data_IF_592258217060
#
_entry.id   IF_592258217060
#
_cell.length_a   1.000
_cell.length_b   1.000
_cell.length_c   1.000
_cell.angle_alpha   90.00
_cell.angle_beta   90.00
_cell.angle_gamma   90.00
#
_symmetry.space_group_name_H-M   'P 1'
#
loop_
_entity.id
_entity.type
_entity.pdbx_description
1 polymer ?
#
# COMPACT_ATOMS: atom_id res chain seq x y z
N UNK A 1 8.92 19.03 1.52
CA UNK A 1 9.44 17.91 1.79
C UNK A 1 9.63 16.83 0.49
N UNK A 2 9.11 15.92 0.31
CA UNK A 2 8.93 15.15 -1.06
C UNK A 2 9.59 15.51 -1.73
N UNK A 3 8.99 17.10 -2.64
CA UNK A 3 9.06 17.12 -4.01
C UNK A 3 10.38 18.21 -4.20
N UNK A 4 11.27 18.60 -3.08
CA UNK A 4 12.25 19.53 -3.06
C UNK A 4 13.41 18.75 -3.87
N UNK A 5 13.82 19.67 -4.65
CA UNK A 5 15.18 18.59 -5.05
C UNK A 5 16.27 18.92 -4.43
N UNK A 6 16.67 18.06 -3.79
CA UNK A 6 17.90 17.99 -2.53
C UNK A 6 18.86 17.28 -2.84
N UNK A 7 18.34 15.82 -3.66
CA UNK A 7 19.34 14.61 -3.38
C UNK A 7 19.95 14.78 -5.14
N UNK A 8 21.14 14.54 -4.89
CA UNK A 8 22.48 14.12 -5.73
C UNK A 8 22.42 12.33 -5.83
N UNK A 9 22.25 12.24 -7.31
CA UNK A 9 22.18 10.57 -7.23
C UNK A 9 23.80 10.37 -7.69
N UNK A 10 24.86 9.79 -7.23
CA UNK A 10 25.80 9.92 -7.42
C UNK A 10 26.54 8.07 -7.42
N UNK A 11 25.03 7.16 -7.48
CA UNK A 11 25.75 5.86 -7.55
C UNK A 11 26.37 5.25 -8.91
N UNK A 12 27.36 4.55 -8.56
CA UNK A 12 27.70 3.18 -9.43
C UNK A 12 26.89 2.47 -10.19
N UNK A 13 25.76 2.09 -9.82
CA UNK A 13 24.31 1.69 -9.85
C UNK A 13 23.71 2.25 -11.50
N UNK A 14 23.27 3.83 -11.56
CA UNK A 14 23.15 4.29 -12.53
C UNK A 14 24.28 5.58 -12.63
N UNK A 15 24.84 5.36 -14.15
CA UNK A 15 25.64 6.44 -14.68
C UNK A 15 24.69 7.23 -15.65
N UNK A 16 25.25 8.59 -15.58
CA UNK A 16 24.72 9.75 -15.97
C UNK A 16 24.45 9.57 -17.25
N UNK A 17 24.66 8.67 -18.00
CA UNK A 17 24.52 8.32 -19.39
C UNK A 17 22.91 7.85 -19.32
N UNK A 18 22.73 6.93 -18.80
CA UNK A 18 21.34 6.02 -18.20
C UNK A 18 20.45 7.09 -17.97
N UNK A 19 20.50 8.19 -17.49
CA UNK A 19 19.43 9.12 -16.26
C UNK A 19 19.46 10.20 -16.96
N UNK A 20 20.41 10.16 -18.10
CA UNK A 20 20.24 11.33 -19.70
C UNK A 20 19.35 10.57 -20.65
N UNK A 21 19.52 9.22 -20.92
CA UNK A 21 18.61 8.12 -21.51
C UNK A 21 17.05 8.37 -21.19
N UNK A 22 16.86 8.15 -20.10
CA UNK A 22 15.50 8.09 -19.05
C UNK A 22 15.13 9.84 -19.14
N UNK A 23 15.91 10.86 -19.25
CA UNK A 23 14.99 11.97 -19.35
C UNK A 23 14.61 12.32 -20.91
N UNK A 24 15.67 11.49 -22.09
CA UNK A 24 14.96 11.66 -23.63
C UNK A 24 13.85 11.25 -23.79
N UNK A 25 13.37 9.84 -23.04
CA UNK A 25 12.49 9.04 -22.91
C UNK A 25 11.34 9.52 -22.37
N UNK A 26 11.32 10.79 -21.51
CA UNK A 26 10.22 11.42 -20.63
C UNK A 26 10.19 10.64 -19.51
N UNK A 27 10.71 9.33 -19.13
CA UNK A 27 11.14 8.80 -17.62
C UNK A 27 10.77 9.65 -16.66
N UNK A 28 12.10 10.46 -16.77
CA UNK A 28 12.29 11.20 -16.06
C UNK A 28 12.01 12.79 -16.12
N UNK A 29 11.28 14.02 -15.90
CA UNK A 29 11.18 15.42 -15.64
C UNK A 29 12.49 15.99 -15.71
N UNK A 30 13.19 17.23 -16.29
CA UNK A 30 14.52 17.80 -16.17
C UNK A 30 13.41 19.09 -15.82
N UNK A 31 14.00 19.22 -14.19
CA UNK A 31 13.31 20.65 -13.46
C UNK A 31 14.69 21.55 -13.88
N UNK A 32 15.49 21.36 -14.06
CA UNK A 32 16.78 22.25 -14.10
C UNK A 32 16.31 23.46 -14.73
N UNK A 33 16.59 24.43 -14.14
CA UNK A 33 16.60 25.90 -14.91
C UNK A 33 17.42 25.74 -16.50
N UNK A 34 16.95 25.94 -17.67
CA UNK A 34 17.61 26.32 -18.99
C UNK A 34 18.31 24.96 -18.69
N UNK A 35 18.22 24.10 -18.27
CA UNK A 35 18.85 22.54 -18.56
C UNK A 35 20.35 22.85 -18.21
N UNK A 36 20.71 23.82 -17.48
CA UNK A 36 22.23 23.71 -17.24
C UNK A 36 22.12 23.89 -15.71
N UNK A 37 23.47 22.90 -15.34
CA UNK A 37 24.39 22.57 -13.84
C UNK A 37 23.61 21.25 -13.48
N UNK A 38 24.32 21.14 -12.06
CA UNK A 38 24.14 19.87 -11.45
C UNK A 38 22.68 19.41 -11.49
N UNK A 39 21.67 18.23 -12.03
CA UNK A 39 20.65 17.79 -11.40
C UNK A 39 20.83 17.34 -9.92
N UNK A 40 19.80 18.15 -9.03
CA UNK A 40 19.12 17.82 -8.27
C UNK A 40 17.63 16.56 -8.69
N UNK A 41 17.90 15.86 -7.27
CA UNK A 41 16.22 15.02 -7.45
C UNK A 41 15.54 15.50 -6.38
N UNK A 42 14.10 15.06 -6.74
CA UNK A 42 13.28 15.36 -5.05
C UNK A 42 13.61 13.92 -4.36
N UNK A 43 12.75 13.67 -3.10
CA UNK A 43 12.40 12.61 -2.61
C UNK A 43 11.93 11.20 -3.67
N UNK A 44 11.07 12.12 -3.71
CA UNK A 44 10.05 10.79 -4.67
C UNK A 44 10.82 10.79 -6.11
N UNK A 45 11.21 11.93 -6.42
CA UNK A 45 12.01 11.29 -8.14
C UNK A 45 13.11 10.01 -7.63
N UNK A 46 13.72 10.42 -6.55
CA UNK A 46 14.95 9.23 -6.15
C UNK A 46 14.35 8.09 -5.75
N UNK A 47 13.12 7.62 -5.09
CA UNK A 47 12.32 6.29 -5.07
C UNK A 47 11.90 6.02 -6.45
N UNK A 48 11.15 7.13 -7.37
CA UNK A 48 10.54 6.81 -8.96
C UNK A 48 11.66 6.01 -9.45
N UNK A 49 13.31 6.63 -9.30
CA UNK A 49 14.61 6.11 -10.36
C UNK A 49 14.58 4.82 -9.78
N UNK A 50 14.88 4.43 -8.21
CA UNK A 50 14.94 3.27 -7.81
C UNK A 50 14.25 2.05 -8.42
N UNK A 51 12.80 2.72 -8.57
CA UNK A 51 11.28 1.61 -9.12
C UNK A 51 12.05 1.22 -10.34
N UNK A 52 12.21 2.54 -11.17
CA UNK A 52 12.68 1.99 -12.50
C UNK A 52 13.97 1.60 -12.95
N UNK A 53 15.04 1.23 -11.87
CA UNK A 53 16.14 0.28 -11.90
C UNK A 53 16.11 -1.06 -11.44
N UNK A 54 14.90 -1.03 -10.49
CA UNK A 54 14.58 -2.61 -10.62
C UNK A 54 13.54 -2.93 -11.73
N UNK A 55 12.95 -2.23 -11.98
CA UNK A 55 11.88 -2.64 -13.42
C UNK A 55 12.93 -3.20 -14.33
N UNK A 56 13.77 -1.85 -14.36
CA UNK A 56 15.21 -2.51 -15.76
C UNK A 56 15.31 -3.85 -15.47
N UNK A 57 15.79 -4.15 -14.64
CA UNK A 57 16.26 -5.59 -13.68
C UNK A 57 15.24 -6.56 -14.62
N UNK A 58 14.59 -6.36 -14.12
CA UNK A 58 13.39 -7.00 -14.31
C UNK A 58 12.67 -7.72 -15.82
N UNK A 59 13.99 -6.43 -16.50
CA UNK A 59 13.67 -7.05 -17.87
C UNK A 59 12.77 -6.43 -18.67
N UNK A 60 11.51 -5.08 -18.20
CA UNK A 60 10.46 -4.50 -18.66
C UNK A 60 10.89 -3.27 -19.54
N UNK A 61 10.55 -3.31 -20.42
CA UNK A 61 10.42 -2.00 -21.64
C UNK A 61 10.34 -0.57 -20.92
N UNK A 62 10.96 0.23 -21.74
CA UNK A 62 10.52 1.76 -20.97
C UNK A 62 9.18 2.59 -21.65
N UNK A 63 8.45 1.53 -22.84
CA UNK A 63 6.91 1.62 -22.74
C UNK A 63 6.13 1.73 -21.57
N UNK A 64 6.35 0.03 -21.15
CA UNK A 64 5.60 -0.39 -19.90
C UNK A 64 5.60 0.91 -18.78
N UNK A 65 7.23 1.02 -18.46
CA UNK A 65 7.85 1.72 -17.44
C UNK A 65 6.70 3.15 -17.69
N UNK A 66 6.53 3.50 -18.88
CA UNK A 66 6.05 4.56 -18.64
C UNK A 66 4.54 5.10 -18.53
N UNK A 67 4.04 3.47 -18.75
CA UNK A 67 2.57 3.08 -18.35
C UNK A 67 2.17 3.36 -16.72
N UNK A 68 3.54 2.70 -15.84
CA UNK A 68 3.74 2.46 -14.95
C UNK A 68 3.59 4.35 -13.94
N UNK A 69 4.12 5.33 -14.69
CA UNK A 69 4.70 6.09 -14.63
C UNK A 69 3.36 6.96 -14.33
N UNK A 70 2.66 6.82 -15.82
CA UNK A 70 1.28 7.61 -15.75
C UNK A 70 0.14 7.35 -15.04
N UNK A 71 0.20 6.12 -14.50
CA UNK A 71 -0.61 5.67 -13.13
C UNK A 71 -0.41 6.25 -12.14
N UNK A 72 1.33 6.12 -11.67
CA UNK A 72 1.90 6.89 -10.41
C UNK A 72 1.36 8.35 -10.46
N UNK A 73 1.17 8.98 -11.66
CA UNK A 73 1.14 10.53 -11.27
C UNK A 73 -0.44 10.87 -11.67
N UNK A 74 -1.28 9.91 -11.56
CA UNK A 74 -3.06 9.84 -11.56
C UNK A 74 -2.83 10.69 -10.06
N UNK A 75 -3.90 11.34 -9.29
CA UNK A 75 -4.28 11.96 -8.29
C UNK A 75 -5.23 11.06 -7.16
N UNK A 76 -4.74 11.04 -6.19
CA UNK A 76 -5.81 10.38 -5.35
C UNK A 76 -6.95 10.98 -5.09
N UNK A 77 -8.26 10.84 -5.54
CA UNK A 77 -9.43 11.79 -5.74
C UNK A 77 -10.10 11.00 -4.43
N UNK A 78 -10.50 11.74 -3.21
CA UNK A 78 -10.84 11.67 -2.25
C UNK A 78 -11.41 12.59 -2.13
N UNK A 79 -12.94 12.60 -2.11
CA UNK A 79 -13.78 14.22 -2.30
C UNK A 79 -13.54 15.82 -1.29
N UNK A 80 -12.61 15.19 -0.34
CA UNK A 80 -11.96 16.42 0.99
C UNK A 80 -10.57 16.29 1.46
N UNK A 81 -9.64 16.34 0.01
CA UNK A 81 -8.19 15.81 0.26
C UNK A 81 -7.44 16.71 -0.71
N UNK A 82 -6.71 17.50 0.00
CA UNK A 82 -6.16 17.69 -1.19
C UNK A 82 -5.05 16.92 -2.25
N UNK A 83 -5.58 16.97 -3.53
CA UNK A 83 -5.01 16.00 -4.33
C UNK A 83 -3.30 15.71 -4.43
N UNK A 84 -3.35 14.85 -4.69
CA UNK A 84 -1.48 14.64 -4.48
C UNK A 84 -1.22 13.67 -5.63
N UNK A 85 -0.20 13.02 -6.38
CA UNK A 85 0.04 12.05 -6.88
C UNK A 85 0.37 10.75 -6.12
N UNK A 86 -0.72 9.64 -6.50
CA UNK A 86 -1.02 8.24 -5.97
C UNK A 86 0.89 7.95 -5.48
N UNK A 87 1.93 8.11 -6.20
CA UNK A 87 3.56 8.06 -5.72
C UNK A 87 3.58 8.56 -4.25
N UNK A 88 3.28 9.97 -4.05
CA UNK A 88 3.68 11.04 -3.23
C UNK A 88 2.73 10.49 -2.02
N UNK A 89 1.33 10.25 -2.61
CA UNK A 89 0.41 9.79 -1.57
C UNK A 89 1.26 8.40 -0.29
N UNK A 90 1.34 7.39 -1.22
CA UNK A 90 1.74 6.19 -0.63
C UNK A 90 3.13 6.32 0.18
N UNK A 91 4.14 7.16 -0.60
CA UNK A 91 5.41 7.12 0.03
C UNK A 91 5.15 8.34 1.43
N UNK A 92 4.34 9.33 1.72
CA UNK A 92 4.40 9.79 2.97
C UNK A 92 3.01 8.95 3.72
N UNK A 93 2.24 7.60 3.13
CA UNK A 93 1.40 7.01 3.79
C UNK A 93 2.54 5.89 4.65
N UNK A 94 3.43 5.29 3.65
CA UNK A 94 4.95 4.29 4.24
C UNK A 94 5.48 4.88 5.56
N UNK A 95 5.80 6.33 5.37
CA UNK A 95 6.97 7.00 6.42
C UNK A 95 6.11 7.40 7.81
N UNK A 96 4.81 7.84 7.45
CA UNK A 96 3.94 8.11 8.96
C UNK A 96 2.93 6.82 9.41
N UNK A 97 2.98 5.76 9.02
CA UNK A 97 2.10 4.73 9.69
C UNK A 97 2.50 3.59 9.63
N UNK A 98 3.83 3.36 9.37
CA UNK A 98 5.42 2.41 9.34
C UNK A 98 4.17 0.91 8.79
N UNK A 99 3.09 1.15 7.60
CA UNK A 99 2.36 0.12 6.53
C UNK A 99 2.97 0.17 5.65
N UNK A 100 3.08 -1.60 5.47
CA UNK A 100 4.09 -2.56 4.29
C UNK A 100 2.89 -2.00 2.92
N UNK A 101 3.77 -1.08 2.06
CA UNK A 101 3.20 -0.75 1.09
C UNK A 101 4.12 -1.30 -0.40
N UNK A 102 3.16 -2.05 -1.41
CA UNK A 102 3.49 -2.60 -2.29
C UNK A 102 3.16 -1.45 -3.33
N UNK A 103 3.99 -1.73 -4.57
CA UNK A 103 3.62 -1.54 -5.81
C UNK A 103 3.58 -2.87 -6.53
N UNK A 104 2.39 -3.03 -7.72
CA UNK A 104 2.35 -4.65 -8.14
C UNK A 104 2.85 -3.99 -9.51
N UNK A 105 3.58 -4.96 -10.69
CA UNK A 105 3.82 -4.20 -11.78
C UNK A 105 3.53 -5.15 -12.95
N UNK A 106 2.40 -5.22 -13.35
CA UNK A 106 1.74 -6.52 -14.04
C UNK A 106 3.16 -6.36 -15.47
N UNK A 107 2.77 -7.36 -16.34
CA UNK A 107 3.90 -7.53 -17.85
C UNK A 107 3.37 -7.02 -18.51
N UNK A 108 1.67 -6.14 -18.67
CA UNK A 108 1.32 -5.42 -19.82
C UNK A 108 1.94 -4.02 -19.64
N UNK A 109 2.33 -3.75 -18.31
CA UNK A 109 3.29 -2.19 -17.76
C UNK A 109 1.33 -1.46 -16.75
N UNK A 110 0.75 -2.58 -16.57
CA UNK A 110 -0.08 -1.64 -15.91
C UNK A 110 0.32 -1.43 -14.09
N UNK A 111 -0.13 -1.04 -13.33
CA UNK A 111 0.15 -1.43 -11.85
C UNK A 111 -0.70 -1.01 -11.03
N UNK A 112 -0.60 -1.52 -9.89
CA UNK A 112 -1.34 -1.63 -8.35
C UNK A 112 -0.54 -0.70 -7.63
N UNK A 113 -0.82 -0.09 -6.82
CA UNK A 113 0.28 0.51 -5.37
C UNK A 113 -1.06 0.52 -4.65
N UNK A 114 -0.84 -0.22 -3.30
CA UNK A 114 -1.36 0.03 -2.31
C UNK A 114 -0.88 -0.60 -0.71
N UNK A 115 -1.47 -1.40 0.32
CA UNK A 115 -1.04 -1.60 1.59
C UNK A 115 -1.45 -2.91 1.00
N UNK A 116 0.03 -3.72 1.41
CA UNK A 116 0.22 -4.81 1.77
C UNK A 116 -1.11 -5.94 1.59
N UNK A 117 -1.81 -5.37 3.20
CA UNK A 117 -2.80 -6.64 3.61
C UNK A 117 -3.73 -6.32 2.20
N UNK A 118 -4.60 -5.06 1.71
CA UNK A 118 -5.49 -5.15 0.73
C UNK A 118 -5.14 -6.24 -0.58
N UNK A 119 -3.69 -5.78 -0.99
CA UNK A 119 -3.19 -6.57 -2.06
C UNK A 119 -3.03 -8.37 -1.51
N UNK A 120 -2.83 -8.89 -0.40
CA UNK A 120 -3.08 -10.04 -0.26
C UNK A 120 -4.35 -10.53 -0.18
N UNK A 121 -5.08 -9.86 0.13
CA UNK A 121 -6.64 -10.17 0.14
C UNK A 121 -6.64 -9.92 -1.31
N UNK A 122 -6.82 -9.31 -2.00
CA UNK A 122 -7.25 -8.85 -3.70
C UNK A 122 -6.54 -10.51 -4.75
N UNK A 123 -5.54 -10.70 -3.86
CA UNK A 123 -4.57 -12.05 -4.51
C UNK A 123 -5.69 -13.28 -4.02
N UNK A 124 -5.29 -13.02 -2.58
CA UNK A 124 -6.32 -14.17 -1.91
C UNK A 124 -7.99 -14.61 -2.66
N UNK A 125 -8.20 -13.74 -2.89
CA UNK A 125 -9.92 -13.56 -3.12
C UNK A 125 -9.98 -13.81 -5.04
N UNK A 126 -8.82 -14.11 -5.90
CA UNK A 126 -8.26 -13.88 -7.29
C UNK A 126 -9.08 -12.54 -7.81
N UNK A 127 -9.12 -11.69 -6.87
CA UNK A 127 -9.27 -10.27 -8.04
C UNK A 127 -7.93 -10.08 -8.41
N UNK A 128 -6.37 -10.44 -8.24
CA UNK A 128 -5.36 -10.67 -8.71
C UNK A 128 -5.01 -11.58 -9.38
N UNK A 129 -5.21 -12.07 -10.48
CA UNK A 129 -4.82 -13.45 -11.34
C UNK A 129 -3.48 -13.55 -12.32
N UNK A 130 -3.01 -12.59 -12.82
CA UNK A 130 -2.08 -11.92 -13.55
C UNK A 130 -0.59 -12.12 -12.60
N UNK A 131 0.36 -12.40 -13.11
CA UNK A 131 1.44 -12.80 -12.68
C UNK A 131 2.53 -11.21 -12.52
N UNK A 132 2.78 -10.64 -11.70
CA UNK A 132 3.08 -9.75 -11.45
C UNK A 132 4.61 -8.95 -10.63
N UNK A 133 5.41 -8.33 -10.92
CA UNK A 133 6.43 -7.43 -10.14
C UNK A 133 6.01 -6.62 -8.67
N UNK A 134 6.78 -7.23 -7.65
CA UNK A 134 6.19 -6.68 -6.43
C UNK A 134 7.02 -6.18 -5.74
N UNK A 135 6.97 -4.77 -5.51
CA UNK A 135 7.96 -3.67 -5.17
C UNK A 135 7.59 -3.32 -3.67
N UNK A 136 8.67 -3.78 -2.62
CA UNK A 136 8.80 -3.11 -1.50
C UNK A 136 8.71 -1.35 -0.84
N UNK A 137 8.05 -0.44 -1.12
CA UNK A 137 8.49 0.88 -0.77
C UNK A 137 9.38 1.17 0.11
N UNK A 138 8.80 0.84 1.38
CA UNK A 138 9.67 0.67 2.94
C UNK A 138 11.35 0.06 2.15
N UNK A 139 11.24 -1.47 2.42
CA UNK A 139 12.69 -1.68 1.89
C UNK A 139 13.74 -0.63 0.84
N UNK A 140 12.39 0.01 -0.75
CA UNK A 140 13.53 0.35 -1.47
C UNK A 140 14.23 1.80 -0.59
N UNK A 141 12.79 2.41 0.30
CA UNK A 141 13.30 3.66 0.61
C UNK A 141 14.81 3.50 1.68
N UNK A 142 14.30 2.22 2.58
CA UNK A 142 15.66 1.94 3.09
C UNK A 142 16.88 1.59 2.93
N UNK A 143 16.93 0.93 1.60
CA UNK A 143 18.29 0.52 1.12
C UNK A 143 18.77 1.99 0.31
N UNK A 144 18.14 2.98 -0.21
CA UNK A 144 18.29 4.08 -0.53
C UNK A 144 18.87 5.13 0.29
N UNK A 145 17.79 5.47 1.28
CA UNK A 145 18.20 5.80 2.34
C UNK A 145 19.32 5.99 3.78
N UNK A 146 20.18 5.37 3.88
CA UNK A 146 21.10 4.83 4.55
C UNK A 146 20.16 5.17 6.18
N UNK A 147 20.35 6.69 6.12
CA UNK A 147 20.18 7.31 7.53
C UNK A 147 18.64 7.95 8.20
N UNK A 148 17.82 6.60 7.02
CA UNK A 148 16.77 7.41 7.38
C UNK A 148 15.85 6.01 7.13
N UNK A 149 15.42 4.51 8.19
CA UNK A 149 15.02 3.42 8.80
C UNK A 149 13.45 3.74 8.89
N UNK A 150 12.86 3.35 7.39
CA UNK A 150 11.62 2.82 7.61
C UNK A 150 11.68 1.88 8.72
N UNK A 151 10.72 1.34 9.87
CA UNK A 151 10.53 0.31 10.42
C UNK A 151 8.92 0.15 10.05
N UNK A 152 9.05 -0.97 8.93
CA UNK A 152 7.30 -1.20 9.07
C UNK A 152 7.41 -2.62 9.41
N UNK A 153 5.96 -2.54 10.11
CA UNK A 153 5.30 -3.30 11.36
C UNK A 153 4.63 -4.30 10.11
N UNK A 154 5.16 -5.51 9.70
CA UNK A 154 4.60 -6.67 9.39
C UNK A 154 3.88 -7.52 10.24
N UNK A 155 4.20 -7.38 11.28
CA UNK A 155 3.04 -7.87 12.73
C UNK A 155 1.78 -7.61 12.10
N UNK A 156 1.51 -6.09 12.68
CA UNK A 156 -0.08 -5.52 12.87
C UNK A 156 -0.38 -5.60 11.53
N UNK A 157 -0.03 -6.25 10.67
CA UNK A 157 -1.06 -6.20 9.30
C UNK A 157 -1.07 -7.86 8.65
N UNK A 158 -0.42 -8.68 9.44
CA UNK A 158 -0.94 -9.81 8.92
C UNK A 158 -2.02 -9.97 9.95
N UNK A 159 -3.61 -10.72 8.74
CA UNK A 159 -4.30 -10.79 9.87
C UNK A 159 -4.28 -12.02 10.55
N UNK A 160 -4.89 -12.65 11.51
CA UNK A 160 -5.02 -13.54 11.74
C UNK A 160 -5.99 -15.15 10.95
N UNK A 161 -5.50 -16.04 11.60
CA UNK A 161 -6.34 -17.26 10.43
C UNK A 161 -7.93 -17.11 10.86
N UNK A 162 -8.43 -16.61 12.01
CA UNK A 162 -9.54 -16.25 12.11
C UNK A 162 -9.81 -14.36 11.89
N UNK A 163 -9.26 -14.30 11.60
CA UNK A 163 -9.36 -12.70 10.90
C UNK A 163 -9.94 -12.90 9.28
N UNK A 164 -8.61 -13.84 9.12
CA UNK A 164 -9.08 -14.54 7.59
C UNK A 164 -10.10 -15.01 7.55
N UNK A 165 -10.62 -15.60 8.10
CA UNK A 165 -11.79 -17.07 7.55
C UNK A 165 -13.06 -15.92 8.78
N UNK A 166 -13.01 -14.89 8.76
CA UNK A 166 -14.13 -14.02 9.28
C UNK A 166 -14.52 -13.11 7.95
N UNK A 167 -13.27 -13.01 7.26
CA UNK A 167 -13.55 -11.73 5.86
C UNK A 167 -13.87 -12.66 4.61
N UNK A 168 -13.13 -13.48 4.61
CA UNK A 168 -13.87 -14.90 3.80
C UNK A 168 -15.55 -15.02 3.66
N UNK A 169 -15.36 -15.36 5.53
CA UNK A 169 -17.20 -15.44 5.68
C UNK A 169 -17.84 -13.83 5.07
N UNK A 170 -17.55 -12.92 5.25
CA UNK A 170 -18.24 -11.64 4.94
C UNK A 170 -18.34 -11.41 3.39
N UNK A 171 -17.18 -11.99 2.73
CA UNK A 171 -17.51 -11.69 1.21
C UNK A 171 -17.73 -13.03 0.38
N UNK A 172 -17.65 -14.18 1.24
CA UNK A 172 -19.16 -15.54 0.26
C UNK A 172 -20.32 -15.15 1.34
N UNK A 173 -20.61 -13.95 2.01
CA UNK A 173 -22.10 -13.73 2.44
C UNK A 173 -22.78 -15.02 3.59
N UNK A 174 -21.32 -15.87 4.10
CA UNK A 174 -21.77 -17.14 5.07
C UNK A 174 -21.68 -16.55 6.40
N UNK A 175 -21.78 -15.02 6.95
CA UNK A 175 -21.76 -14.23 7.98
C UNK A 175 -23.12 -14.19 8.17
N UNK A 176 -23.74 -14.39 9.20
CA UNK A 176 -25.07 -14.28 10.10
C UNK A 176 -25.51 -13.05 10.84
N UNK A 177 -24.20 -12.99 11.63
CA UNK A 177 -24.35 -11.44 12.81
C UNK A 177 -22.83 -11.21 13.20
N UNK A 178 -22.80 -10.18 13.95
CA UNK A 178 -21.66 -9.54 14.01
C UNK A 178 -21.93 -8.54 14.78
N UNK A 179 -21.86 -9.14 16.61
CA UNK A 179 -21.83 -8.39 17.45
C UNK A 179 -20.67 -7.60 18.26
N UNK A 180 -21.08 -6.47 18.36
CA UNK A 180 -19.76 -5.72 18.65
C UNK A 180 -19.66 -4.71 20.19
N UNK A 181 -19.14 -5.31 20.54
CA UNK A 181 -19.22 -4.91 22.57
C UNK A 181 -18.02 -3.21 22.50
N UNK A 182 -18.37 -2.59 23.05
CA UNK A 182 -17.83 -1.13 23.29
C UNK A 182 -17.79 -0.52 24.56
N UNK A 183 -17.35 -1.16 25.20
CA UNK A 183 -16.66 -0.71 26.19
C UNK A 183 -17.85 -0.18 27.67
N UNK A 184 -18.58 -1.15 27.80
CA UNK A 184 -19.66 -1.16 28.78
C UNK A 184 -21.48 -0.48 28.51
N UNK A 185 -21.36 -0.32 27.05
CA UNK A 185 -22.70 0.44 26.08
C UNK A 185 -23.04 -0.87 25.97
N UNK A 186 -24.21 -0.56 25.19
CA UNK A 186 -25.14 -1.82 24.52
C UNK A 186 -24.04 -2.14 23.63
N UNK A 187 -23.79 -3.58 23.21
CA UNK A 187 -23.66 -4.28 22.36
C UNK A 187 -24.61 -3.71 20.83
N UNK A 188 -23.69 -3.93 19.87
CA UNK A 188 -24.20 -3.28 18.13
C UNK A 188 -24.50 -4.56 17.12
N UNK A 189 -25.17 -5.31 17.39
CA UNK A 189 -26.03 -6.09 16.54
C UNK A 189 -25.79 -5.48 15.07
N UNK A 190 -25.03 -6.44 14.42
CA UNK A 190 -24.99 -5.92 12.80
C UNK A 190 -26.08 -7.54 12.02
N UNK A 191 -27.11 -7.34 11.72
CA UNK A 191 -27.44 -8.58 10.93
C UNK A 191 -26.61 -8.81 9.21
N UNK A 192 -27.48 -9.74 8.70
CA UNK A 192 -26.87 -10.32 7.79
C UNK A 192 -27.53 -8.99 6.37
N UNK A 193 -28.25 -8.43 6.69
CA UNK A 193 -28.48 -7.59 5.38
C UNK A 193 -27.91 -6.11 5.84
N UNK A 194 -27.26 -5.67 6.61
CA UNK A 194 -26.58 -4.55 7.24
C UNK A 194 -25.00 -5.37 6.33
N UNK A 195 -24.82 -6.53 7.04
CA UNK A 195 -22.98 -6.54 6.54
C UNK A 195 -23.48 -6.53 4.63
N UNK A 196 -24.07 -7.20 3.85
CA UNK A 196 -24.44 -7.35 2.68
C UNK A 196 -24.18 -6.07 2.03
N UNK A 197 -24.93 -4.80 2.78
CA UNK A 197 -24.94 -3.44 2.20
C UNK A 197 -23.92 -2.44 2.65
N UNK A 198 -22.95 -3.28 3.94
CA UNK A 198 -21.87 -2.06 4.19
C UNK A 198 -20.44 -3.04 4.50
N UNK A 199 -20.27 -4.02 3.19
CA UNK A 199 -19.11 -4.95 3.49
C UNK A 199 -17.76 -4.36 4.25
N UNK A 200 -17.45 -3.08 3.11
CA UNK A 200 -16.10 -2.46 3.23
C UNK A 200 -15.94 -1.84 4.99
N UNK A 201 -17.15 -1.30 4.67
CA UNK A 201 -17.25 -0.54 6.40
C UNK A 201 -16.93 -1.43 7.62
N UNK A 202 -17.44 -2.44 7.29
CA UNK A 202 -17.27 -3.57 8.38
C UNK A 202 -16.12 -4.17 8.47
N UNK A 203 -15.24 -4.31 7.21
CA UNK A 203 -13.79 -5.33 7.29
C UNK A 203 -13.14 -4.18 8.29
N UNK A 204 -13.06 -2.64 7.94
CA UNK A 204 -12.41 -1.51 8.60
C UNK A 204 -12.96 -1.40 10.16
N UNK A 205 -14.19 -1.92 10.08
CA UNK A 205 -14.25 -2.04 11.86
C UNK A 205 -14.04 -3.23 12.51
N UNK A 206 -13.65 -4.34 11.89
CA UNK A 206 -13.42 -5.71 12.69
C UNK A 206 -11.98 -5.26 12.73
N UNK A 207 -11.08 -4.48 11.55
CA UNK A 207 -9.85 -4.38 11.88
C UNK A 207 -9.37 -3.44 12.87
N UNK A 208 -10.46 -2.67 13.87
CA UNK A 208 -10.59 -1.77 14.39
C UNK A 208 -10.74 -2.40 15.99
N UNK A 209 -10.91 -3.58 16.12
CA UNK A 209 -11.13 -4.52 17.34
C UNK A 209 -9.69 -4.45 18.33
N UNK A 210 -10.05 -4.15 19.42
CA UNK A 210 -8.61 -3.77 20.53
C UNK A 210 -8.31 -2.49 20.52
N UNK A 211 -8.80 -1.52 18.94
CA UNK A 211 -8.09 0.32 18.96
C UNK A 211 -9.68 0.72 19.20
N UNK A 212 -10.89 0.11 19.10
CA UNK A 212 -11.83 0.94 19.50
C UNK A 212 -13.26 -0.02 20.10
N UNK A 213 -12.95 -1.04 20.28
CA UNK A 213 -13.74 -1.97 20.90
C UNK A 213 -12.79 -3.29 21.72
N UNK A 214 -13.61 -3.58 22.70
CA UNK A 214 -12.97 -4.93 23.23
C UNK A 214 -13.02 -6.25 22.98
N UNK A 215 -14.06 -6.21 22.20
CA UNK A 215 -14.55 -7.29 21.52
C UNK A 215 -15.47 -7.60 20.63
N UNK A 216 -15.77 -8.44 19.36
CA UNK A 216 -16.16 -8.42 19.04
C UNK A 216 -16.30 -9.90 18.09
N UNK A 217 -18.03 -10.11 18.04
CA UNK A 217 -18.75 -11.38 18.04
C UNK A 217 -18.53 -11.78 16.88
N UNK A 218 -18.49 -13.09 16.18
CA UNK A 218 -18.94 -13.03 14.73
C UNK A 218 -20.03 -14.26 14.43
N UNK A 219 -20.87 -14.85 14.06
CA UNK A 219 -21.52 -15.64 13.85
C UNK A 219 -21.89 -16.12 12.02
N UNK A 220 -21.17 -17.49 11.99
CA UNK A 220 -21.44 -17.87 10.28
C UNK A 220 -22.63 -18.52 10.16
N UNK A 221 -23.66 -18.77 8.97
CA UNK A 221 -24.26 -19.42 8.27
C UNK A 221 -24.03 -21.21 9.21
N UNK A 222 -22.79 -21.56 9.16
CA UNK A 222 -22.32 -22.75 9.08
C UNK A 222 -22.21 -23.50 10.68
N UNK A 223 -22.61 -22.05 11.51
CA UNK A 223 -22.65 -22.53 12.72
C UNK A 223 -21.44 -22.35 13.74
N UNK A 224 -20.17 -21.85 12.81
CA UNK A 224 -19.31 -21.36 13.40
C UNK A 224 -19.34 -20.08 14.37
N UNK A 225 -18.75 -20.25 15.36
CA UNK A 225 -18.49 -18.89 16.38
C UNK A 225 -17.11 -18.15 16.24
N UNK A 226 -16.76 -16.72 16.14
CA UNK A 226 -15.75 -16.39 16.00
C UNK A 226 -15.75 -15.36 17.26
N UNK A 227 -14.32 -14.85 17.86
CA UNK A 227 -14.75 -14.34 18.51
C UNK A 227 -13.06 -13.01 18.45
N UNK A 228 -12.98 -12.06 18.35
CA UNK A 228 -12.26 -11.34 18.30
C UNK A 228 -11.51 -10.14 18.92
N UNK A 229 -10.87 -10.46 20.03
CA UNK A 229 -10.10 -9.64 21.19
C UNK A 229 -9.22 -8.87 20.94
N UNK A 230 -8.51 -7.73 21.89
CA UNK A 230 -7.70 -6.83 21.70
C UNK A 230 -6.57 -7.81 21.78
N UNK A 231 -5.37 -7.55 21.23
CA UNK A 231 -4.00 -8.42 21.17
C UNK A 231 -3.85 -7.64 22.46
N UNK A 232 -3.74 -8.24 23.65
CA UNK A 232 -2.52 -7.68 24.92
C UNK A 232 -0.75 -7.86 23.67
N UNK A 233 -0.70 -6.20 24.10
CA UNK A 233 0.81 -6.12 23.87
C UNK A 233 1.88 -6.55 24.85
N UNK A 234 2.52 -8.03 24.62
CA UNK A 234 3.06 -8.26 25.30
C UNK A 234 4.15 -7.13 25.68
N UNK A 235 4.11 -6.84 26.92
CA UNK A 235 5.49 -5.97 27.30
C UNK A 235 6.16 -6.83 27.30
N UNK A 236 7.28 -5.97 26.30
CA UNK A 236 8.98 -6.43 26.49
C UNK A 236 9.68 -5.66 27.51
#
# INVERSE_FOLDING_TARGET
FLNEPKYKIGDEAISSRVLKHWHDTEILKDNRPKGKGWRKFSFTEVVWISIVSQLRNFGLDLKKIKKVKKYLDTFNSTENQSQCPLLDFYIAHCMSSKMPIKLLVFDTGEALIGRQVAIDLAVQYGFIQDDFISIDIAKLINKRFKGKKIETDYSNYSLSTIEKEVQQGIYYDDVKSITINVNGNKDILLTKEHIKNSRDEIKVLLQKTGEYYEESSIRTGKGKHYKLVEKKKLKK
#
